data_IF_657464896828
#
_entry.id   IF_657464896828
#
_cell.length_a   1.000
_cell.length_b   1.000
_cell.length_c   1.000
_cell.angle_alpha   90.00
_cell.angle_beta   90.00
_cell.angle_gamma   90.00
#
_symmetry.space_group_name_H-M   'P 1'
#
loop_
_entity.id
_entity.type
_entity.pdbx_description
1 polymer ?
#
# COMPACT_ATOMS: atom_id res chain seq x y z
N UNK A 1 18.01 8.84 -2.19
CA UNK A 1 17.69 7.11 -1.93
C UNK A 1 16.32 6.99 -1.00
N UNK A 2 15.46 6.59 -0.87
CA UNK A 2 14.18 6.71 -0.24
C UNK A 2 14.69 5.48 0.41
N UNK A 3 14.65 5.08 1.31
CA UNK A 3 14.87 3.79 1.98
C UNK A 3 13.05 3.34 2.47
N UNK A 4 13.05 2.46 1.96
CA UNK A 4 11.82 1.86 1.99
C UNK A 4 11.81 0.86 2.79
N UNK A 5 10.62 0.99 4.11
CA UNK A 5 10.20 0.57 5.43
C UNK A 5 10.05 -0.82 4.98
N UNK A 6 10.81 -1.66 5.81
CA UNK A 6 11.32 -3.32 5.61
C UNK A 6 10.69 -3.65 6.80
N UNK A 7 9.77 -3.14 7.58
CA UNK A 7 9.20 -3.89 9.06
C UNK A 7 7.88 -3.85 9.20
N UNK A 8 7.09 -4.63 8.48
CA UNK A 8 5.43 -4.78 8.08
C UNK A 8 4.92 -5.71 9.84
N UNK A 9 5.98 -6.57 10.12
CA UNK A 9 5.31 -7.60 11.02
C UNK A 9 5.45 -7.46 12.18
N UNK A 10 5.18 -6.59 13.27
CA UNK A 10 5.12 -7.16 14.47
C UNK A 10 5.16 -9.03 14.66
N UNK A 11 6.39 -9.58 15.62
CA UNK A 11 6.20 -10.63 15.58
C UNK A 11 5.20 -11.33 16.77
N UNK A 12 4.70 -11.84 16.03
CA UNK A 12 3.40 -13.18 16.36
C UNK A 12 3.76 -14.06 17.77
N UNK A 13 3.80 -13.28 19.13
CA UNK A 13 4.17 -14.54 19.81
C UNK A 13 2.67 -15.16 20.23
N UNK A 14 2.28 -16.00 20.58
CA UNK A 14 1.58 -16.77 21.10
C UNK A 14 0.13 -16.99 20.86
N UNK A 15 -0.47 -17.23 19.35
CA UNK A 15 -1.57 -17.91 18.80
C UNK A 15 -1.67 -19.27 18.22
N UNK A 16 -0.86 -20.00 18.11
CA UNK A 16 -0.29 -21.10 17.44
C UNK A 16 -1.48 -22.28 17.64
N UNK A 17 -2.37 -22.33 18.78
CA UNK A 17 -2.91 -23.65 19.16
C UNK A 17 -3.87 -23.56 19.66
N UNK A 18 -4.72 -22.78 19.28
CA UNK A 18 -6.62 -22.98 18.86
C UNK A 18 -7.35 -23.23 17.81
N UNK A 19 -7.81 -24.09 18.48
CA UNK A 19 -9.09 -24.77 17.48
C UNK A 19 -10.63 -24.08 17.63
N UNK A 20 -11.46 -23.20 16.81
CA UNK A 20 -10.94 -23.28 15.23
C UNK A 20 -9.89 -22.09 15.19
N UNK A 21 -9.56 -22.36 13.99
CA UNK A 21 -8.44 -21.04 13.95
C UNK A 21 -8.97 -19.89 13.39
N UNK A 22 -8.49 -19.18 14.45
CA UNK A 22 -8.72 -17.67 14.83
C UNK A 22 -8.77 -17.27 13.43
N UNK A 23 -9.80 -16.09 12.63
CA UNK A 23 -9.42 -15.57 11.17
C UNK A 23 -8.83 -14.22 11.98
N UNK A 24 -8.20 -13.74 11.74
CA UNK A 24 -7.35 -12.56 12.08
C UNK A 24 -7.35 -11.67 11.55
N UNK A 25 -7.85 -10.09 11.56
CA UNK A 25 -7.40 -9.39 11.05
C UNK A 25 -7.18 -8.42 11.82
N UNK A 26 -5.81 -7.64 11.04
CA UNK A 26 -4.64 -6.94 11.59
C UNK A 26 -5.62 -5.31 11.21
N UNK A 27 -6.31 -5.00 12.48
CA UNK A 27 -6.93 -3.39 12.07
C UNK A 27 -6.07 -3.13 12.64
N UNK A 28 -5.56 -1.77 11.69
CA UNK A 28 -4.97 -0.68 12.22
C UNK A 28 -6.16 0.48 12.26
N UNK A 29 -6.10 1.47 13.61
CA UNK A 29 -7.08 2.81 13.37
C UNK A 29 -6.92 3.65 12.55
N UNK A 30 -7.75 4.20 12.16
CA UNK A 30 -8.19 5.28 11.16
C UNK A 30 -7.67 6.55 11.52
N UNK A 31 -6.28 6.81 10.90
CA UNK A 31 -6.10 8.44 10.70
C UNK A 31 -6.60 9.11 9.69
N UNK A 32 -8.12 9.80 10.60
CA UNK A 32 -8.25 10.81 9.85
C UNK A 32 -8.14 11.53 9.38
N UNK A 33 -7.96 11.96 7.72
CA UNK A 33 -6.73 12.34 6.86
C UNK A 33 -5.80 12.31 5.88
N UNK A 34 -5.30 10.95 5.92
CA UNK A 34 -4.62 9.95 5.34
C UNK A 34 -5.42 9.07 4.69
N UNK A 35 -4.29 8.96 3.34
CA UNK A 35 -5.13 7.83 2.48
C UNK A 35 -4.93 6.47 3.22
N UNK A 36 -5.41 5.71 2.99
CA UNK A 36 -5.38 3.80 3.52
C UNK A 36 -5.23 3.42 1.58
N UNK A 37 -4.41 2.65 1.83
CA UNK A 37 -4.21 1.44 0.94
C UNK A 37 -5.16 -0.08 1.70
N UNK A 38 -5.52 -0.54 1.20
CA UNK A 38 -5.88 -1.73 1.43
C UNK A 38 -5.34 -2.57 0.14
N UNK A 39 -3.95 -3.53 0.31
CA UNK A 39 -4.03 -4.46 -0.21
C UNK A 39 -4.39 -6.19 -0.14
N UNK A 40 -5.35 -6.55 -1.29
CA UNK A 40 -5.24 -7.66 -1.45
C UNK A 40 -4.92 -8.72 -2.36
N UNK A 41 -4.63 -9.63 -2.04
CA UNK A 41 -4.37 -11.03 -3.11
C UNK A 41 -4.10 -12.38 -2.04
N UNK A 42 -3.40 -12.91 -2.70
CA UNK A 42 -3.18 -14.57 -2.46
C UNK A 42 -1.50 -14.72 -2.66
N UNK A 43 -1.27 -14.94 -1.11
CA UNK A 43 0.24 -15.00 -0.84
C UNK A 43 0.82 -16.74 -0.90
N UNK A 44 1.84 -17.08 -2.09
CA UNK A 44 1.95 -18.46 -1.86
C UNK A 44 3.44 -18.23 -0.28
N UNK A 45 2.48 -19.45 0.85
CA UNK A 45 3.50 -19.34 1.71
C UNK A 45 3.90 -20.59 1.56
N UNK A 46 5.97 -20.32 1.93
CA UNK A 46 5.99 -21.91 2.12
C UNK A 46 6.94 -22.57 3.36
N UNK A 47 6.02 -23.87 3.84
CA UNK A 47 6.25 -23.79 5.07
C UNK A 47 7.58 -24.71 5.35
N UNK A 48 7.92 -25.23 6.36
CA UNK A 48 9.38 -25.74 7.00
C UNK A 48 9.68 -27.26 6.09
N UNK A 49 8.64 -27.98 5.75
CA UNK A 49 8.69 -28.73 5.49
C UNK A 49 8.67 -28.71 3.77
N UNK A 50 8.82 -27.57 2.96
CA UNK A 50 9.03 -27.61 1.73
C UNK A 50 7.53 -26.87 0.79
N UNK A 51 6.41 -27.25 1.25
CA UNK A 51 5.26 -27.71 1.38
C UNK A 51 4.78 -26.09 0.71
N UNK A 52 3.80 -25.87 -0.58
CA UNK A 52 3.83 -24.29 -0.77
C UNK A 52 1.81 -24.27 -0.65
N UNK A 53 1.46 -23.32 0.25
CA UNK A 53 -0.23 -23.47 0.46
C UNK A 53 -0.63 -21.79 0.10
N UNK A 54 -1.75 -21.85 -0.36
CA UNK A 54 -1.72 -20.48 -0.97
C UNK A 54 -3.24 -19.89 0.02
N UNK A 55 -2.71 -18.38 0.84
CA UNK A 55 -2.99 -17.95 1.71
C UNK A 55 -3.67 -16.32 1.20
N UNK A 56 -5.37 -16.26 1.51
CA UNK A 56 -5.71 -14.75 1.03
C UNK A 56 -5.19 -14.31 2.08
N UNK A 57 -4.74 -13.04 2.02
CA UNK A 57 -4.13 -11.72 2.35
C UNK A 57 -4.32 -10.43 2.18
N UNK A 58 -4.78 -9.94 3.28
CA UNK A 58 -5.00 -8.45 3.47
C UNK A 58 -4.36 -7.59 3.89
N UNK A 59 -3.35 -6.30 3.37
CA UNK A 59 -2.62 -5.31 4.41
C UNK A 59 -3.17 -4.44 4.29
N UNK A 60 -3.17 -3.74 5.19
CA UNK A 60 -3.32 -1.91 5.41
C UNK A 60 -2.03 -1.35 5.52
N UNK A 61 -1.83 -0.19 4.80
CA UNK A 61 -1.05 0.60 4.90
C UNK A 61 -1.59 2.15 4.82
N UNK A 62 -0.93 3.18 5.04
CA UNK A 62 -0.93 4.34 5.70
C UNK A 62 -0.22 5.20 4.77
N UNK A 63 0.59 4.71 4.09
CA UNK A 63 1.66 5.52 3.10
C UNK A 63 1.81 4.46 1.82
N UNK A 64 2.23 5.46 0.86
CA UNK A 64 1.98 4.84 -0.38
C UNK A 64 3.65 4.27 -0.56
N UNK A 65 4.77 4.65 0.27
CA UNK A 65 5.84 4.37 0.00
C UNK A 65 5.91 2.32 0.66
N UNK A 66 5.08 2.44 2.07
CA UNK A 66 4.86 1.39 2.55
C UNK A 66 3.82 0.39 1.78
N UNK A 67 2.95 0.44 1.03
CA UNK A 67 1.72 -0.24 0.04
C UNK A 67 2.94 -0.14 -0.71
N UNK A 68 3.61 0.39 -1.39
CA UNK A 68 4.85 -0.02 -2.16
C UNK A 68 5.49 -0.97 -2.16
N UNK A 69 6.16 -0.77 -0.90
CA UNK A 69 7.21 -2.64 0.01
C UNK A 69 6.24 -3.74 -0.27
N UNK A 70 5.21 -3.15 0.51
CA UNK A 70 4.55 -4.97 0.56
C UNK A 70 4.05 -5.53 -0.72
N UNK A 71 3.88 -4.99 -1.69
CA UNK A 71 3.85 -4.84 -3.09
C UNK A 71 4.75 -5.77 -3.98
N UNK A 72 5.95 -4.91 -3.68
CA UNK A 72 7.56 -5.45 -3.74
C UNK A 72 8.14 -6.78 -2.88
N UNK A 73 8.40 -6.44 -2.34
CA UNK A 73 8.66 -7.82 -1.37
C UNK A 73 7.83 -8.98 -1.24
N UNK A 74 6.64 -9.24 -1.74
CA UNK A 74 5.73 -10.17 -1.67
C UNK A 74 5.34 -10.93 -2.83
N UNK A 75 5.75 -12.53 -3.14
CA UNK A 75 5.25 -12.82 -4.29
C UNK A 75 3.59 -13.16 -4.79
N UNK A 76 3.04 -12.05 -4.54
CA UNK A 76 1.56 -11.41 -4.88
C UNK A 76 1.30 -12.77 -6.04
N UNK A 77 0.05 -13.47 -6.06
CA UNK A 77 -0.19 -14.37 -7.63
C UNK A 77 -1.55 -13.48 -8.11
N UNK A 78 -2.52 -12.54 -7.14
CA UNK A 78 -3.30 -11.34 -7.88
C UNK A 78 -3.42 -10.56 -7.02
N UNK A 79 -2.63 -9.71 -6.83
CA UNK A 79 -3.26 -8.46 -5.87
C UNK A 79 -3.51 -7.12 -6.77
N UNK A 80 -5.13 -7.13 -5.68
CA UNK A 80 -5.53 -5.68 -6.46
C UNK A 80 -5.39 -4.73 -4.94
N UNK A 81 -5.29 -3.54 -5.61
CA UNK A 81 -5.41 -3.04 -4.41
C UNK A 81 -6.54 -1.93 -4.65
N UNK A 82 -6.64 -1.02 -3.21
CA UNK A 82 -7.49 -0.01 -3.39
C UNK A 82 -6.95 0.92 -2.37
N UNK A 83 -7.77 2.05 -2.63
CA UNK A 83 -7.00 3.69 -1.69
C UNK A 83 -8.25 4.65 -1.45
N UNK A 84 -8.71 4.02 -0.11
CA UNK A 84 -9.61 5.03 0.93
C UNK A 84 -8.67 6.40 0.46
N UNK A 85 -9.15 7.38 -0.15
CA UNK A 85 -9.22 8.80 -0.15
C UNK A 85 -9.42 9.66 0.49
N UNK A 86 -8.91 10.56 1.19
CA UNK A 86 -9.70 11.43 2.22
C UNK A 86 -10.31 12.50 1.82
N UNK A 87 -11.61 12.98 2.37
CA UNK A 87 -12.35 14.05 2.49
C UNK A 87 -11.26 15.42 1.53
N UNK A 88 -9.98 15.46 2.47
CA UNK A 88 -9.52 16.48 1.70
C UNK A 88 -8.82 16.80 0.59
N UNK A 89 -8.79 15.42 0.06
CA UNK A 89 -8.20 15.15 -1.19
C UNK A 89 -9.34 14.90 -2.73
N UNK A 90 -10.73 15.18 -1.94
CA UNK A 90 -12.02 14.80 -3.27
C UNK A 90 -12.47 15.94 -3.08
N UNK A 91 -13.15 16.18 -4.53
CA UNK A 91 -13.82 17.24 -4.96
C UNK A 91 -15.28 17.11 -4.03
N UNK A 92 -15.85 15.44 -3.38
CA UNK A 92 -17.28 15.54 -2.96
C UNK A 92 -16.67 15.76 -1.36
N UNK A 93 -15.71 16.11 -0.84
CA UNK A 93 -15.41 16.34 0.71
C UNK A 93 -16.16 14.78 1.71
N UNK A 94 -16.14 13.88 1.04
CA UNK A 94 -16.45 12.44 1.81
C UNK A 94 -14.98 11.62 1.28
N UNK A 95 -15.20 10.62 1.99
CA UNK A 95 -13.88 9.64 1.31
C UNK A 95 -14.30 9.00 0.35
N UNK A 96 -13.49 9.04 -0.13
CA UNK A 96 -13.81 8.09 -1.80
C UNK A 96 -12.75 6.72 -1.78
N UNK A 97 -13.18 5.69 -1.77
CA UNK A 97 -12.78 4.83 -2.26
C UNK A 97 -12.35 4.54 -4.09
N UNK A 98 -10.99 4.66 -4.39
CA UNK A 98 -10.69 4.37 -5.60
C UNK A 98 -9.89 2.49 -5.79
N UNK A 99 -10.06 2.53 -6.74
CA UNK A 99 -8.56 1.59 -7.26
C UNK A 99 -7.28 1.81 -7.83
N UNK A 100 -6.44 1.71 -7.04
CA UNK A 100 -5.01 1.71 -7.29
C UNK A 100 -4.33 1.23 -8.73
N UNK A 101 -3.85 1.97 -9.74
CA UNK A 101 -3.67 1.09 -10.85
C UNK A 101 -1.63 1.07 -10.97
N UNK A 102 -1.18 2.16 -10.16
CA UNK A 102 0.57 2.00 -9.72
C UNK A 102 0.42 2.82 -8.53
N UNK A 103 2.02 2.63 -8.40
CA UNK A 103 2.94 3.53 -7.67
C UNK A 103 3.77 3.94 -7.77
N UNK A 104 4.53 5.19 -7.28
CA UNK A 104 5.55 5.45 -8.01
C UNK A 104 6.73 6.22 -7.34
N UNK A 105 7.79 6.71 -7.67
CA UNK A 105 8.76 7.76 -6.40
C UNK A 105 8.42 9.09 -7.30
N UNK A 106 8.59 10.31 -6.60
CA UNK A 106 9.07 11.67 -7.29
C UNK A 106 9.68 12.59 -6.58
N UNK A 107 9.71 13.85 -6.84
CA UNK A 107 10.54 14.29 -6.09
C UNK A 107 9.90 15.95 -6.33
N UNK A 108 9.94 17.20 -6.06
CA UNK A 108 9.52 18.23 -6.09
C UNK A 108 10.44 18.73 -7.36
N UNK A 109 9.18 19.48 -8.49
CA UNK A 109 9.97 20.00 -9.36
C UNK A 109 11.32 21.81 -8.89
N UNK A 110 10.63 22.09 -7.83
CA UNK A 110 11.81 23.52 -7.54
C UNK A 110 12.88 22.63 -6.12
N UNK A 111 12.48 21.86 -5.77
CA UNK A 111 13.77 21.37 -4.98
C UNK A 111 13.70 19.40 -5.19
N UNK A 112 14.91 19.15 -5.97
CA UNK A 112 14.38 17.56 -6.28
C UNK A 112 15.22 16.85 -5.40
N UNK A 113 15.60 17.19 -3.98
CA UNK A 113 15.90 16.72 -2.69
C UNK A 113 14.54 16.25 -1.88
N UNK A 114 13.83 17.31 -2.18
CA UNK A 114 12.54 16.85 -1.69
C UNK A 114 12.08 15.60 -2.69
N UNK A 115 11.85 14.30 -2.15
CA UNK A 115 11.35 13.06 -2.50
C UNK A 115 10.36 12.48 -1.81
N UNK A 116 9.36 11.64 -2.21
CA UNK A 116 8.28 10.97 -2.04
C UNK A 116 7.49 9.85 -2.80
N UNK A 117 6.41 9.50 -2.58
CA UNK A 117 5.95 8.53 -3.71
C UNK A 117 4.73 9.13 -3.72
N UNK A 118 3.82 8.83 -4.96
CA UNK A 118 1.84 8.86 -5.36
C UNK A 118 1.83 7.56 -6.01
N UNK A 119 0.48 7.86 -6.22
CA UNK A 119 -0.35 7.04 -6.61
C UNK A 119 -1.25 6.87 -7.73
N UNK A 120 -1.31 6.20 -9.51
CA UNK A 120 -2.50 6.84 -10.08
C UNK A 120 -3.52 5.60 -9.76
N UNK A 121 -4.78 6.43 -9.79
CA UNK A 121 -6.52 5.59 -9.76
C UNK A 121 -6.91 5.87 -10.33
N UNK A 122 -7.91 4.54 -11.23
CA UNK A 122 -9.29 4.75 -11.80
C UNK A 122 -9.94 6.31 -11.12
N UNK A 123 -9.36 6.48 -10.76
CA UNK A 123 -10.10 8.26 -10.75
C UNK A 123 -9.58 9.26 -10.27
N UNK A 124 -7.96 9.65 -10.62
CA UNK A 124 -6.54 10.36 -10.54
C UNK A 124 -5.48 9.45 -10.30
N UNK A 125 -4.11 11.09 -10.26
CA UNK A 125 -3.24 10.57 -9.59
C UNK A 125 -3.26 11.81 -8.53
N UNK A 126 -2.17 11.16 -7.56
CA UNK A 126 -1.85 12.30 -6.25
C UNK A 126 -0.51 11.77 -5.47
N UNK A 127 0.15 12.72 -5.25
CA UNK A 127 1.23 12.24 -4.24
C UNK A 127 0.91 12.04 -2.66
N UNK A 128 1.30 11.60 -2.27
CA UNK A 128 1.23 11.17 -0.60
C UNK A 128 1.42 12.47 -0.09
N UNK A 129 0.04 13.20 0.67
CA UNK A 129 0.65 14.56 1.54
C UNK A 129 0.98 13.89 3.07
N UNK A 130 1.68 12.73 2.90
CA UNK A 130 2.86 12.92 4.07
C UNK A 130 3.86 12.68 3.94
N UNK A 131 4.62 13.22 2.47
CA UNK A 131 5.78 13.87 2.18
C UNK A 131 5.49 15.25 1.88
N UNK A 132 4.64 15.88 1.68
CA UNK A 132 4.47 17.08 1.82
C UNK A 132 4.29 17.87 0.46
N UNK A 133 4.44 16.49 -0.78
CA UNK A 133 4.13 16.91 -1.91
C UNK A 133 3.16 17.30 -2.37
N UNK A 134 2.67 17.92 -3.77
CA UNK A 134 1.16 18.59 -4.45
C UNK A 134 1.82 17.52 -5.65
N UNK A 135 0.60 17.29 -6.26
CA UNK A 135 0.38 16.77 -7.84
C UNK A 135 0.78 17.43 -8.74
N UNK A 136 0.48 18.98 -8.51
CA UNK A 136 0.94 20.02 -9.72
C UNK A 136 2.82 20.39 -9.46
N UNK A 137 3.17 20.16 -8.94
CA UNK A 137 4.93 20.48 -8.40
C UNK A 137 5.81 19.33 -8.56
N UNK A 138 5.40 18.40 -8.85
CA UNK A 138 6.28 17.30 -8.53
C UNK A 138 6.69 16.66 -9.92
N UNK A 139 8.09 15.78 -10.14
CA UNK A 139 8.52 14.99 -11.35
C UNK A 139 8.05 13.50 -11.56
N UNK A 140 7.45 12.83 -11.22
CA UNK A 140 7.27 11.88 -11.46
C UNK A 140 8.72 10.49 -12.07
N UNK A 141 8.78 9.71 -11.06
CA UNK A 141 10.59 9.17 -10.97
C UNK A 141 10.10 7.78 -11.18
N UNK A 142 10.70 6.76 -11.02
CA UNK A 142 10.07 5.07 -11.11
C UNK A 142 8.87 4.68 -10.20
N UNK A 143 8.19 3.96 -11.55
CA UNK A 143 7.09 2.68 -10.77
C UNK A 143 7.87 1.90 -10.09
N UNK A 144 7.32 2.02 -9.06
CA UNK A 144 7.35 0.75 -7.87
C UNK A 144 6.61 -0.36 -8.02
N UNK A 145 5.51 0.00 -8.43
CA UNK A 145 4.18 -1.12 -8.77
C UNK A 145 3.11 -0.63 -9.34
N UNK A 146 2.50 -1.81 -10.55
CA UNK A 146 1.76 -1.06 -11.60
C UNK A 146 0.84 -2.28 -11.41
N UNK A 147 -0.75 -2.72 -11.17
CA UNK A 147 -1.38 -3.51 -11.33
C UNK A 147 -1.46 -4.28 -12.55
N UNK A 148 -1.16 -5.66 -13.41
CA UNK A 148 -0.73 -6.26 -14.49
C UNK A 148 -2.07 -6.21 -15.48
N UNK A 149 -1.58 -5.73 -16.77
CA UNK A 149 -2.80 -5.62 -17.85
C UNK A 149 -3.51 -6.94 -17.97
N UNK A 150 -4.97 -6.88 -17.56
CA UNK A 150 -5.65 -7.73 -18.17
C UNK A 150 -5.43 -8.13 -19.54
#
# INVERSE_FOLDING_TARGET
MLQLEKRFEQPMMAFADQEPPIRHYPIAEVLVGQPVWHIHGVLPVKELDGSIYRRRTHFIATKAGLAAGILQENPWENATVFVIVPPAMTASHLPEMARCMSLWECCDQDDPSLTGWGCDTDQGSFADPADGLTIENIIKGGTLWQVAAT
#
